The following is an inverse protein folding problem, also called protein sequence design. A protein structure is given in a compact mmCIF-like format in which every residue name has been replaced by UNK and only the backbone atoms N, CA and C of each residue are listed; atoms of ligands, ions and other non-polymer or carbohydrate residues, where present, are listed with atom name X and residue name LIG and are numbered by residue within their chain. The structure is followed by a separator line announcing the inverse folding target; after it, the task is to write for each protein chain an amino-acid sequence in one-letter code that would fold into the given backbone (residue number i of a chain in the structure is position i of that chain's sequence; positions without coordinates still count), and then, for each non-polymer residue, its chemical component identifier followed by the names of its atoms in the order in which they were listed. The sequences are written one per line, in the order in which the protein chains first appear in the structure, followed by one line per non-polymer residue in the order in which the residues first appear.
data_IF_092194528193
#
_entry.id   IF_092194528193
#
_cell.length_a   1.000
_cell.length_b   1.000
_cell.length_c   1.000
_cell.angle_alpha   90.00
_cell.angle_beta   90.00
_cell.angle_gamma   90.00
#
_symmetry.space_group_name_H-M   'P 1'
#
loop_
_entity.id
_entity.type
_entity.pdbx_description
1 polymer ?
#
# COMPACT_ATOMS: atom_id res chain seq x y z
N UNK A 1 -17.20 9.44 34.19
CA UNK A 1 -17.36 10.58 33.44
C UNK A 1 -16.10 10.90 32.37
N UNK A 2 -15.72 10.27 31.79
CA UNK A 2 -14.38 10.47 31.17
C UNK A 2 -15.04 11.69 29.78
N UNK A 3 -14.39 12.57 29.86
CA UNK A 3 -14.66 13.35 28.38
C UNK A 3 -14.19 12.93 27.24
N UNK A 4 -15.10 13.24 26.25
CA UNK A 4 -14.75 13.02 24.73
C UNK A 4 -13.75 14.03 24.21
N UNK A 5 -12.41 13.61 24.59
CA UNK A 5 -11.77 14.34 23.62
C UNK A 5 -11.02 14.13 22.48
N UNK A 6 -11.94 14.30 21.47
CA UNK A 6 -11.93 15.05 20.23
C UNK A 6 -11.99 16.51 19.94
N UNK A 7 -11.36 16.99 19.89
CA UNK A 7 -11.33 18.70 19.85
C UNK A 7 -11.40 18.76 18.33
N UNK A 8 -11.81 17.92 17.67
CA UNK A 8 -11.96 17.73 16.50
C UNK A 8 -13.09 17.21 15.68
N UNK A 9 -13.83 17.83 14.98
CA UNK A 9 -15.28 17.07 15.00
C UNK A 9 -14.82 16.13 13.76
N UNK A 10 -15.52 14.73 13.34
CA UNK A 10 -15.35 13.77 12.51
C UNK A 10 -15.34 14.13 10.75
N UNK A 11 -16.20 14.90 10.75
CA UNK A 11 -16.18 15.97 8.87
C UNK A 11 -15.13 16.23 8.45
N UNK A 12 -14.51 17.16 10.05
CA UNK A 12 -13.57 18.41 9.83
C UNK A 12 -11.87 17.32 9.50
N UNK A 13 -11.90 16.59 10.57
CA UNK A 13 -10.95 15.33 10.13
C UNK A 13 -11.08 14.54 9.18
N UNK A 14 -12.04 14.24 8.12
CA UNK A 14 -11.90 13.70 7.43
C UNK A 14 -11.76 14.39 6.23
N UNK A 15 -12.35 16.20 5.77
CA UNK A 15 -11.84 16.70 4.90
C UNK A 15 -10.26 17.08 4.98
N UNK A 16 -9.55 17.39 6.27
CA UNK A 16 -8.22 17.49 6.68
C UNK A 16 -7.39 16.07 6.05
N UNK A 17 -7.93 14.90 5.96
CA UNK A 17 -7.91 13.47 5.22
C UNK A 17 -7.63 13.79 3.75
N UNK A 18 -8.41 14.47 3.50
CA UNK A 18 -8.41 13.85 1.74
C UNK A 18 -7.36 15.36 1.35
N UNK A 19 -7.18 16.53 1.96
CA UNK A 19 -5.83 17.28 1.07
C UNK A 19 -4.68 16.41 0.69
N UNK A 20 -4.23 15.48 1.24
CA UNK A 20 -2.94 14.88 1.03
C UNK A 20 -3.06 14.75 -0.77
N UNK A 21 -4.36 14.35 -1.23
CA UNK A 21 -4.60 13.56 -2.44
C UNK A 21 -4.13 14.69 -3.68
N UNK A 22 -5.01 15.98 -3.56
CA UNK A 22 -4.79 16.64 -4.70
C UNK A 22 -3.59 17.56 -4.32
N UNK A 23 -2.79 17.72 -3.38
CA UNK A 23 -1.26 17.88 -2.85
C UNK A 23 -0.45 17.23 -4.29
N UNK A 24 -0.18 15.77 -3.79
CA UNK A 24 0.72 15.11 -3.79
C UNK A 24 0.28 14.86 -5.52
N UNK A 25 -0.64 15.02 -6.08
CA UNK A 25 -0.93 14.56 -7.31
C UNK A 25 -0.48 16.21 -8.14
N UNK A 26 -1.01 17.45 -7.47
CA UNK A 26 -0.12 18.52 -7.72
C UNK A 26 1.48 18.83 -7.90
N UNK A 27 1.97 18.45 -7.11
CA UNK A 27 3.51 17.77 -6.86
C UNK A 27 4.31 17.53 -7.80
N UNK A 28 3.20 16.30 -7.99
CA UNK A 28 4.03 15.17 -9.70
C UNK A 28 3.94 15.87 -10.99
N UNK A 29 2.79 16.68 -10.86
CA UNK A 29 2.66 17.51 -12.12
C UNK A 29 3.29 18.48 -12.44
N UNK A 30 3.68 19.17 -11.45
CA UNK A 30 4.43 20.65 -11.50
C UNK A 30 6.15 20.35 -11.86
N UNK A 31 6.68 19.09 -10.83
CA UNK A 31 7.67 18.17 -11.09
C UNK A 31 7.85 17.59 -12.69
N UNK A 32 6.95 16.70 -13.55
CA UNK A 32 6.99 16.61 -14.55
C UNK A 32 6.93 17.23 -15.36
N UNK A 33 6.22 18.37 -15.27
CA UNK A 33 6.56 19.74 -16.46
C UNK A 33 7.50 20.61 -16.62
N UNK A 34 8.25 21.16 -15.06
CA UNK A 34 8.97 21.88 -14.84
C UNK A 34 10.41 21.46 -14.54
N UNK A 35 10.61 20.13 -14.76
CA UNK A 35 11.92 19.77 -13.91
C UNK A 35 12.39 19.21 -15.70
N UNK A 36 13.18 19.22 -15.99
CA UNK A 36 13.98 18.51 -17.89
C UNK A 36 14.10 17.57 -16.91
N UNK A 37 14.50 16.36 -18.05
CA UNK A 37 15.20 15.01 -17.85
C UNK A 37 16.99 14.97 -17.43
N UNK A 38 17.25 15.79 -17.84
CA UNK A 38 18.95 16.39 -17.73
C UNK A 38 19.07 17.00 -16.57
N UNK A 39 18.04 17.68 -15.28
CA UNK A 39 18.34 18.15 -14.18
C UNK A 39 17.84 17.24 -13.49
N UNK A 40 16.94 16.09 -13.73
CA UNK A 40 15.98 15.23 -12.19
C UNK A 40 16.95 13.99 -12.05
N UNK A 41 18.31 13.98 -12.87
CA UNK A 41 19.20 12.77 -13.10
C UNK A 41 20.75 13.30 -12.14
N UNK A 42 20.44 15.21 -12.05
CA UNK A 42 21.72 15.70 -11.25
C UNK A 42 21.09 15.77 -9.75
N UNK A 43 19.98 16.21 -9.94
CA UNK A 43 19.19 15.98 -8.26
C UNK A 43 18.63 15.05 -7.45
N UNK A 44 19.20 13.62 -8.16
CA UNK A 44 18.87 12.31 -8.06
C UNK A 44 19.58 12.04 -6.56
N UNK A 45 18.62 11.77 -5.46
CA UNK A 45 19.27 11.76 -4.26
C UNK A 45 18.72 10.31 -3.44
N UNK A 46 19.80 9.44 -3.42
CA UNK A 46 19.42 7.98 -3.02
C UNK A 46 20.44 7.76 -1.61
N UNK A 47 19.87 8.39 -0.46
CA UNK A 47 20.80 7.31 0.96
C UNK A 47 20.30 6.19 1.15
N UNK A 48 20.95 5.38 1.01
CA UNK A 48 20.26 4.06 0.59
C UNK A 48 19.94 3.67 2.18
N UNK A 49 20.27 3.73 3.26
CA UNK A 49 20.29 3.67 4.52
C UNK A 49 18.80 4.26 5.03
N UNK A 50 18.45 5.83 4.39
CA UNK A 50 17.62 6.83 4.75
C UNK A 50 16.30 5.79 4.21
N UNK A 51 16.45 5.33 3.22
CA UNK A 51 15.81 4.73 2.27
C UNK A 51 14.94 3.50 2.63
N UNK A 52 15.93 2.59 3.06
CA UNK A 52 15.34 1.47 3.86
C UNK A 52 14.96 1.68 5.16
N UNK A 53 15.19 2.42 5.88
CA UNK A 53 14.49 3.00 7.20
C UNK A 53 13.25 3.17 7.14
N UNK A 54 13.08 4.18 5.96
CA UNK A 54 11.96 4.74 5.85
C UNK A 54 10.77 3.91 5.21
N UNK A 55 11.15 3.22 4.51
CA UNK A 55 10.53 1.67 3.85
C UNK A 55 10.02 0.91 4.89
N UNK A 56 11.32 0.23 6.02
CA UNK A 56 10.87 0.03 6.98
C UNK A 56 10.13 0.04 7.66
N UNK A 57 9.76 1.67 8.68
CA UNK A 57 8.92 2.06 8.90
C UNK A 57 7.70 2.45 9.02
N UNK A 58 7.53 3.08 7.87
CA UNK A 58 6.00 3.92 7.07
C UNK A 58 5.44 2.73 6.44
N UNK A 59 6.19 1.84 5.48
CA UNK A 59 5.29 0.62 5.28
C UNK A 59 5.16 -0.74 6.04
N UNK A 60 6.75 -1.26 5.97
CA UNK A 60 6.18 -2.65 6.27
C UNK A 60 6.25 -2.69 8.16
N UNK A 61 6.01 -1.43 8.68
CA UNK A 61 6.09 -1.32 10.14
C UNK A 61 4.76 -1.20 10.47
N UNK A 62 3.67 -0.55 9.39
CA UNK A 62 2.39 0.12 9.40
C UNK A 62 1.45 -1.34 8.84
N UNK A 63 2.40 -2.05 7.92
CA UNK A 63 1.98 -3.11 7.48
C UNK A 63 1.89 -4.01 8.36
N UNK A 64 2.21 -4.55 9.40
CA UNK A 64 2.40 -5.42 9.94
C UNK A 64 1.29 -5.23 10.66
N UNK A 65 1.42 -4.17 11.82
CA UNK A 65 0.18 -3.80 12.42
C UNK A 65 -1.21 -4.11 11.90
N UNK A 66 -1.11 -3.75 10.45
CA UNK A 66 -2.67 -3.90 10.01
C UNK A 66 -3.19 -5.42 9.83
N UNK A 67 -2.04 -5.95 9.08
CA UNK A 67 -2.15 -7.43 9.25
C UNK A 67 -2.23 -7.91 10.41
N UNK A 68 -1.32 -8.10 11.65
CA UNK A 68 -2.25 -8.54 12.92
C UNK A 68 -3.62 -8.47 13.00
N UNK A 69 -3.82 -7.12 13.08
CA UNK A 69 -5.00 -7.04 13.34
C UNK A 69 -6.42 -7.68 12.43
N UNK A 70 -5.71 -7.62 11.05
CA UNK A 70 -6.43 -8.49 10.18
C UNK A 70 -6.77 -9.48 10.35
N UNK A 71 -5.46 -10.21 10.84
CA UNK A 71 -5.27 -11.61 11.15
C UNK A 71 -6.43 -11.85 12.71
N UNK A 72 -6.03 -11.20 13.19
CA UNK A 72 -7.07 -10.78 14.26
C UNK A 72 -8.57 -11.21 14.17
N UNK A 73 -8.95 -10.30 13.39
CA UNK A 73 -10.73 -10.23 13.31
C UNK A 73 -10.92 -11.24 12.46
N UNK A 74 -10.14 -11.67 11.44
CA UNK A 74 -10.63 -12.88 10.43
C UNK A 74 -10.64 -14.19 11.25
N UNK A 75 -9.62 -14.56 12.23
CA UNK A 75 -10.05 -16.03 12.91
C UNK A 75 -10.93 -15.60 13.76
N UNK A 76 -11.52 -14.56 14.42
CA UNK A 76 -12.85 -14.31 15.51
C UNK A 76 -14.40 -14.14 14.13
N UNK A 77 -14.07 -13.45 13.26
CA UNK A 77 -15.11 -13.02 12.14
C UNK A 77 -15.47 -13.76 10.83
N UNK A 78 -13.77 -14.98 10.97
CA UNK A 78 -14.14 -15.21 9.48
C UNK A 78 -14.61 -14.41 7.86
N UNK A 79 -14.07 -12.99 7.93
CA UNK A 79 -14.48 -12.26 6.39
C UNK A 79 -13.52 -12.64 5.85
N UNK A 80 -13.35 -12.80 4.55
CA UNK A 80 -12.67 -13.25 3.72
C UNK A 80 -11.94 -12.03 3.28
N UNK A 81 -13.00 -10.95 3.54
CA UNK A 81 -12.44 -9.65 2.67
C UNK A 81 -11.04 -8.79 3.87
N UNK A 82 -11.49 -9.29 5.09
CA UNK A 82 -10.48 -8.71 6.35
C UNK A 82 -9.04 -10.11 6.02
N UNK A 83 -9.22 -11.06 5.50
CA UNK A 83 -8.30 -11.49 5.51
C UNK A 83 -7.50 -11.46 4.15
N UNK A 84 -7.57 -11.01 3.41
CA UNK A 84 -7.53 -10.58 1.73
C UNK A 84 -7.32 -9.21 1.87
N UNK A 85 -7.43 -8.25 2.82
CA UNK A 85 -6.98 -7.19 3.08
C UNK A 85 -5.53 -6.73 3.73
N UNK A 86 -6.06 -8.10 4.71
CA UNK A 86 -4.31 -8.28 5.65
C UNK A 86 -3.42 -8.38 4.95
N UNK A 87 -3.68 -9.88 3.90
CA UNK A 87 -2.48 -10.35 2.79
C UNK A 87 -2.00 -9.27 1.86
N UNK A 88 -2.69 -8.40 1.29
CA UNK A 88 -2.75 -7.39 0.36
C UNK A 88 -1.34 -6.28 1.20
N UNK A 89 -2.13 -6.06 2.13
CA UNK A 89 -1.03 -5.33 3.12
C UNK A 89 0.72 -5.58 3.62
N UNK A 90 0.20 -7.17 4.36
CA UNK A 90 1.47 -7.51 4.20
C UNK A 90 2.24 -7.92 3.27
N UNK A 91 1.85 -8.17 1.77
CA UNK A 91 2.64 -8.38 0.81
C UNK A 91 3.14 -6.93 -0.10
N UNK A 92 2.38 -6.17 -0.02
CA UNK A 92 2.78 -4.71 -0.22
C UNK A 92 4.32 -3.92 0.53
N UNK A 93 3.81 -4.21 2.00
CA UNK A 93 4.93 -3.87 3.32
C UNK A 93 6.09 -4.77 3.15
N UNK A 94 5.93 -5.77 2.65
CA UNK A 94 6.77 -7.29 2.79
C UNK A 94 7.96 -6.67 1.68
N UNK A 95 7.52 -6.67 0.43
CA UNK A 95 8.06 -6.23 -0.94
C UNK A 95 8.93 -4.57 -0.43
N UNK A 96 8.08 -4.05 0.21
CA UNK A 96 8.73 -2.57 0.63
C UNK A 96 9.83 -2.54 1.00
N UNK A 97 9.82 -3.51 2.20
CA UNK A 97 11.60 -3.38 2.96
C UNK A 97 12.11 -4.25 2.35
N UNK A 98 11.89 -5.15 1.49
CA UNK A 98 12.89 -5.70 0.89
C UNK A 98 13.64 -4.69 0.02
N UNK A 99 12.85 -4.67 -1.04
CA UNK A 99 13.28 -3.67 -2.02
C UNK A 99 14.26 -2.36 -1.49
N UNK A 100 13.79 -1.89 -0.08
CA UNK A 100 15.00 -0.87 0.39
C UNK A 100 16.06 -1.15 0.55
N UNK A 101 16.14 -2.70 1.28
CA UNK A 101 17.29 -3.07 1.45
C UNK A 101 18.12 -3.60 0.52
N UNK A 102 17.61 -4.15 -0.58
CA UNK A 102 17.93 -4.63 -1.25
C UNK A 102 18.49 -3.10 -2.79
N UNK A 103 17.97 -2.36 -2.43
CA UNK A 103 18.35 -0.77 -3.14
C UNK A 103 20.14 -1.09 -3.52
N UNK A 104 20.72 -1.15 -2.39
CA UNK A 104 22.38 -1.81 -2.15
C UNK A 104 22.89 -2.64 -2.82
N UNK A 105 23.98 -2.89 -2.83
CA UNK A 105 24.73 -4.42 -2.76
C UNK A 105 24.45 -5.24 -1.92
N UNK A 106 23.72 -6.56 -2.36
CA UNK A 106 23.98 -7.30 -3.26
C UNK A 106 23.35 -7.21 -4.51
N UNK A 107 21.53 -6.47 -4.34
CA UNK A 107 20.64 -6.44 -5.23
C UNK A 107 20.79 -5.60 -6.50
N UNK A 108 21.15 -4.11 -5.71
CA UNK A 108 20.98 -2.92 -7.16
C UNK A 108 19.93 -2.43 -7.10
N UNK A 109 19.80 -1.40 -8.00
CA UNK A 109 18.46 -0.79 -8.59
C UNK A 109 17.38 -1.86 -9.16
N UNK A 110 17.67 -2.55 -10.19
CA UNK A 110 17.03 -3.49 -11.12
C UNK A 110 16.37 -4.56 -10.02
N UNK A 111 17.04 -5.51 -8.94
CA UNK A 111 16.12 -6.35 -7.89
C UNK A 111 15.16 -5.41 -6.99
N UNK A 112 15.53 -4.18 -6.75
CA UNK A 112 14.96 -3.35 -5.41
C UNK A 112 13.56 -3.21 -6.54
N UNK A 113 13.48 -2.53 -7.59
CA UNK A 113 12.32 -2.07 -8.58
C UNK A 113 11.42 -3.01 -9.19
N UNK A 114 12.31 -3.95 -9.35
CA UNK A 114 11.49 -5.78 -9.71
C UNK A 114 10.48 -6.09 -8.24
N UNK A 115 11.26 -5.79 -7.14
CA UNK A 115 10.64 -6.15 -5.98
C UNK A 115 9.31 -5.39 -5.99
N UNK A 116 9.62 -4.47 -5.48
CA UNK A 116 8.91 -3.30 -5.22
C UNK A 116 7.48 -3.44 -6.32
N UNK A 117 7.93 -3.09 -7.83
CA UNK A 117 6.36 -3.09 -8.67
C UNK A 117 5.92 -4.29 -9.11
N UNK A 118 6.54 -5.45 -8.90
CA UNK A 118 5.99 -6.97 -8.73
C UNK A 118 5.30 -7.31 -7.47
N UNK A 119 5.64 -6.64 -6.39
CA UNK A 119 5.21 -6.64 -4.93
C UNK A 119 4.01 -5.73 -5.20
N UNK A 120 3.62 -4.44 -5.51
CA UNK A 120 2.71 -3.43 -6.02
C UNK A 120 1.51 -4.09 -6.57
N UNK A 121 1.96 -5.00 -7.47
CA UNK A 121 0.82 -5.75 -8.48
C UNK A 121 0.31 -6.60 -7.94
N UNK A 122 1.41 -7.50 -7.25
CA UNK A 122 0.44 -8.84 -6.31
C UNK A 122 -0.22 -8.22 -5.48
N UNK A 123 -0.16 -7.14 -4.05
CA UNK A 123 -0.47 -6.53 -3.06
C UNK A 123 -2.15 -6.28 -3.98
N UNK A 124 -2.25 -5.28 -5.19
CA UNK A 124 -3.25 -4.74 -5.43
C UNK A 124 -4.37 -6.11 -6.26
N UNK A 125 -3.39 -6.90 -6.50
CA UNK A 125 -4.80 -8.23 -6.62
C UNK A 125 -5.35 -8.69 -5.31
N UNK A 126 -4.86 -8.76 -4.12
CA UNK A 126 -5.42 -9.10 -2.78
C UNK A 126 -6.59 -7.02 -2.85
N UNK A 127 -6.42 -6.58 -2.90
CA UNK A 127 -7.26 -5.28 -2.85
C UNK A 127 -7.86 -5.63 -3.52
N UNK A 128 -8.05 -5.86 -4.69
CA UNK A 128 -9.17 -5.84 -5.70
C UNK A 128 -9.70 -7.09 -4.90
N UNK A 129 -9.91 -8.02 -4.76
CA UNK A 129 -10.19 -9.10 -4.17
C UNK A 129 -11.25 -8.67 -3.33
N UNK A 130 -10.14 -8.12 -1.93
CA UNK A 130 -10.96 -8.03 -0.34
C UNK A 130 -11.73 -6.46 -0.99
N UNK A 131 -11.92 -5.61 -2.25
CA UNK A 131 -13.17 -4.72 -2.69
C UNK A 131 -14.49 -5.62 -2.83
N UNK A 132 -14.37 -6.67 -3.87
CA UNK A 132 -15.37 -7.51 -4.61
C UNK A 132 -15.41 -8.52 -4.02
N UNK A 133 -14.96 -8.72 -3.22
CA UNK A 133 -15.72 -9.99 -2.23
C UNK A 133 -16.71 -9.70 -1.20
N UNK A 134 -16.58 -8.19 -0.71
CA UNK A 134 -17.28 -8.09 0.23
C UNK A 134 -17.93 -7.04 -0.58
N UNK A 135 -18.60 -7.25 -1.81
CA UNK A 135 -19.64 -6.83 -2.92
C UNK A 135 -20.83 -7.88 -2.33
N UNK A 136 -20.15 -8.88 -2.11
CA UNK A 136 -20.83 -10.53 -2.94
C UNK A 136 -21.04 -11.09 -1.49
N UNK A 137 -21.24 -10.30 -0.33
CA UNK A 137 -21.77 -11.12 1.12
C UNK A 137 -22.42 -12.10 0.99
N UNK A 138 -21.17 -13.34 1.38
CA UNK A 138 -22.04 -14.63 1.72
C UNK A 138 -20.81 -14.95 2.83
N UNK A 139 -21.09 -14.78 4.04
CA UNK A 139 -20.07 -15.05 4.72
C UNK A 139 -20.32 -16.94 5.12
N UNK A 140 -19.20 -17.20 4.64
CA UNK A 140 -18.99 -18.91 4.82
C UNK A 140 -18.59 -18.97 6.23
N UNK A 141 -19.53 -19.23 7.01
CA UNK A 141 -19.18 -20.10 8.68
C UNK A 141 -18.36 -20.50 8.99
N UNK A 142 -17.54 -21.05 7.64
CA UNK A 142 -16.55 -22.48 7.60
C UNK A 142 -15.58 -22.31 8.44
N UNK A 143 -15.78 -22.52 9.89
CA UNK A 143 -14.54 -22.62 11.24
C UNK A 143 -13.79 -23.46 10.83
N UNK A 144 -13.73 -24.17 10.27
CA UNK A 144 -12.61 -25.78 10.18
C UNK A 144 -11.15 -25.25 9.45
N UNK A 145 -11.54 -24.60 8.31
CA UNK A 145 -10.44 -24.45 7.70
C UNK A 145 -10.09 -22.76 7.43
N UNK A 146 -10.11 -21.98 8.28
CA UNK A 146 -9.81 -20.50 8.79
C UNK A 146 -8.26 -20.36 9.13
N UNK A 147 -7.93 -21.16 10.12
CA UNK A 147 -6.28 -21.20 10.00
C UNK A 147 -5.19 -21.23 8.89
N UNK A 148 -5.86 -22.45 8.01
CA UNK A 148 -5.33 -22.58 7.23
C UNK A 148 -5.49 -22.09 5.72
N UNK A 149 -6.51 -21.27 5.80
CA UNK A 149 -6.66 -20.01 4.81
C UNK A 149 -6.08 -19.19 5.08
N UNK A 150 -5.49 -18.59 6.16
CA UNK A 150 -4.91 -17.40 6.85
C UNK A 150 -3.06 -18.51 6.49
N UNK A 151 -2.66 -19.14 6.87
CA UNK A 151 -1.32 -19.76 6.63
C UNK A 151 -1.74 -19.45 5.37
N UNK A 152 -2.41 -20.14 4.32
CA UNK A 152 -2.17 -20.08 2.88
C UNK A 152 -2.19 -18.72 2.30
N UNK A 153 -3.09 -17.61 2.92
CA UNK A 153 -2.99 -15.74 2.33
C UNK A 153 -1.64 -15.38 2.48
N UNK A 154 -1.39 -15.74 4.20
CA UNK A 154 -0.54 -14.68 4.40
C UNK A 154 1.09 -15.42 3.88
N UNK A 155 1.08 -16.90 4.47
CA UNK A 155 2.85 -17.65 3.97
C UNK A 155 2.77 -17.70 2.75
N UNK A 156 1.78 -17.73 1.74
CA UNK A 156 1.81 -17.84 0.36
C UNK A 156 2.10 -16.26 -0.36
N UNK A 157 1.64 -15.32 0.40
CA UNK A 157 2.32 -13.91 -0.03
C UNK A 157 3.90 -13.75 0.43
N UNK A 158 3.83 -14.12 1.29
CA UNK A 158 5.45 -13.87 1.89
C UNK A 158 6.31 -14.84 1.05
N UNK A 159 5.95 -15.85 1.25
CA UNK A 159 6.40 -17.07 0.35
C UNK A 159 6.78 -16.48 -1.44
N UNK A 160 5.57 -16.33 -1.69
CA UNK A 160 5.61 -15.98 -3.17
C UNK A 160 6.72 -14.70 -3.60
N UNK A 161 6.92 -13.44 -2.68
CA UNK A 161 7.81 -12.39 -2.25
C UNK A 161 9.04 -13.09 -2.35
N UNK A 162 9.17 -13.90 -1.15
CA UNK A 162 10.50 -14.35 -0.87
C UNK A 162 11.22 -15.01 -1.94
N UNK A 163 10.21 -16.03 -2.93
CA UNK A 163 10.80 -16.76 -4.04
C UNK A 163 11.34 -15.82 -5.39
N UNK A 164 10.36 -14.54 -5.32
CA UNK A 164 10.38 -13.57 -6.53
C UNK A 164 12.08 -12.94 -5.98
N UNK A 165 11.76 -12.69 -5.27
CA UNK A 165 13.03 -11.87 -4.17
C UNK A 165 15.18 -12.71 -4.56
N UNK A 166 14.70 -14.25 -4.83
CA UNK A 166 15.81 -15.17 -4.62
C UNK A 166 15.97 -14.95 -6.35
N UNK A 167 14.58 -15.17 -6.72
CA UNK A 167 14.72 -15.22 -8.32
C UNK A 167 15.35 -13.89 -8.95
N UNK A 168 15.03 -12.82 -8.50
CA UNK A 168 15.33 -11.38 -9.11
C UNK A 168 16.72 -10.93 -8.76
N UNK A 169 17.67 -11.95 -7.39
CA UNK A 169 18.83 -11.47 -6.39
C UNK A 169 20.16 -12.40 -7.76
N UNK A 170 19.18 -14.00 -8.60
CA UNK A 170 20.15 -14.89 -9.03
C UNK A 170 19.95 -14.45 -10.82
N UNK A 171 19.52 -13.00 -10.95
CA UNK A 171 18.96 -12.54 -12.72
C UNK A 171 18.39 -13.47 -13.21
N UNK A 172 17.19 -14.23 -12.57
CA UNK A 172 16.40 -15.17 -13.50
C UNK A 172 14.98 -14.59 -13.70
N UNK A 173 15.00 -13.11 -13.04
CA UNK A 173 14.05 -12.31 -13.60
C UNK A 173 14.20 -11.28 -15.00
N UNK A 174 13.48 -11.23 -15.93
CA UNK A 174 13.46 -9.87 -16.82
C UNK A 174 13.71 -8.71 -16.09
N UNK A 175 14.82 -7.79 -16.75
CA UNK A 175 15.36 -6.65 -16.25
C UNK A 175 13.84 -5.47 -16.51
N UNK A 176 13.95 -5.08 -15.31
CA UNK A 176 12.68 -3.57 -14.75
C UNK A 176 13.65 -2.32 -15.17
N UNK A 177 14.63 -2.64 -14.82
CA UNK A 177 15.62 -1.61 -14.58
C UNK A 177 16.98 -1.85 -15.04
N UNK A 178 17.75 -0.90 -16.02
CA UNK A 178 19.00 -0.98 -16.44
C UNK A 178 19.82 0.15 -16.60
N UNK A 179 20.95 0.39 -15.73
CA UNK A 179 21.57 1.17 -15.68
C UNK A 179 21.97 2.19 -16.52
N UNK A 180 21.93 3.43 -17.00
CA UNK A 180 22.27 4.33 -18.20
C UNK A 180 21.07 4.62 -19.24
N UNK A 181 20.37 3.58 -19.41
CA UNK A 181 18.84 3.22 -20.08
C UNK A 181 17.58 3.39 -19.75
N UNK A 182 17.64 3.42 -18.37
CA UNK A 182 16.17 3.61 -17.40
C UNK A 182 15.58 2.58 -17.16
N UNK A 183 14.41 2.84 -17.33
CA UNK A 183 13.14 2.23 -16.91
C UNK A 183 12.78 1.04 -18.40
N UNK A 184 12.44 -0.35 -18.52
CA UNK A 184 11.98 -0.87 -19.21
C UNK A 184 10.10 -0.72 -19.31
N UNK A 185 9.82 -1.47 -20.83
CA UNK A 185 8.69 -1.38 -21.05
C UNK A 185 8.03 -2.39 -20.07
N UNK A 186 8.52 -3.22 -19.76
CA UNK A 186 7.82 -4.59 -18.60
C UNK A 186 7.85 -4.30 -17.88
N UNK A 187 8.87 -3.08 -17.02
CA UNK A 187 8.36 -2.21 -15.58
C UNK A 187 7.31 -1.43 -15.83
N UNK A 188 7.14 -0.90 -17.12
CA UNK A 188 5.94 0.43 -17.13
C UNK A 188 4.56 -0.25 -17.34
N UNK A 189 4.42 -1.36 -17.81
CA UNK A 189 3.57 -2.97 -18.22
C UNK A 189 3.06 -3.00 -16.66
N UNK A 190 4.17 -3.36 -16.14
CA UNK A 190 3.50 -3.80 -14.38
C UNK A 190 3.24 -3.11 -13.49
N UNK A 191 4.19 -1.84 -13.81
CA UNK A 191 3.32 -0.53 -12.35
C UNK A 191 1.82 -0.07 -12.95
N UNK A 192 1.64 -0.02 -14.56
CA UNK A 192 0.42 0.72 -14.73
C UNK A 192 -1.01 -0.14 -14.11
N UNK A 193 -0.27 -1.60 -14.22
CA UNK A 193 -1.54 -2.82 -13.99
C UNK A 193 -1.49 -2.27 -12.51
N UNK A 194 -0.78 -2.64 -11.86
CA UNK A 194 -0.43 -2.16 -10.39
C UNK A 194 -1.06 -0.85 -9.61
N UNK A 195 -0.77 0.12 -10.64
CA UNK A 195 -1.49 1.18 -10.52
C UNK A 195 -3.36 1.22 -10.64
N UNK A 196 -3.70 0.66 -11.44
CA UNK A 196 -4.94 0.69 -12.45
C UNK A 196 -5.71 -0.34 -11.13
N UNK A 197 -4.88 -1.44 -10.87
CA UNK A 197 -6.02 -2.02 -9.53
C UNK A 197 -6.09 -1.47 -8.30
N UNK A 198 -4.72 -0.53 -8.27
CA UNK A 198 -5.15 -0.14 -6.40
C UNK A 198 -5.79 1.20 -7.04
N UNK A 199 -6.32 1.99 -7.99
CA UNK A 199 -7.06 3.20 -8.01
C UNK A 199 -8.30 2.24 -8.18
N UNK A 200 -8.57 1.44 -8.58
CA UNK A 200 -10.32 0.45 -8.83
C UNK A 200 -10.43 0.12 -7.52
N UNK A 201 -9.31 -0.64 -6.79
CA UNK A 201 -9.20 -0.57 -5.51
C UNK A 201 -9.87 0.44 -4.60
N UNK A 202 -9.13 1.71 -4.44
CA UNK A 202 -9.38 2.88 -3.58
C UNK A 202 -11.12 3.06 -4.19
N UNK A 203 -11.54 3.16 -5.35
CA UNK A 203 -12.88 4.21 -5.92
C UNK A 203 -14.18 2.90 -5.19
N UNK A 204 -13.38 1.91 -5.29
CA UNK A 204 -14.30 0.59 -4.97
C UNK A 204 -14.62 0.84 -2.84
N UNK A 205 -13.90 0.69 -2.32
CA UNK A 205 -13.72 1.32 -1.11
C UNK A 205 -14.22 2.31 -1.11
N UNK A 206 -13.92 3.62 -1.43
CA UNK A 206 -14.88 4.59 -1.28
C UNK A 206 -16.33 4.58 -1.43
N UNK A 207 -16.76 3.71 -2.76
CA UNK A 207 -18.25 3.77 -2.86
C UNK A 207 -18.69 2.33 -1.99
N UNK A 208 -18.17 1.70 -1.53
CA UNK A 208 -18.69 0.93 -0.27
C UNK A 208 -18.73 1.99 1.01
N UNK A 209 -17.74 2.91 1.11
CA UNK A 209 -17.90 3.75 2.40
C UNK A 209 -19.30 4.82 1.95
N UNK A 210 -19.61 5.11 0.91
CA UNK A 210 -20.98 6.11 0.70
C UNK A 210 -22.49 5.18 1.39
N UNK A 211 -22.28 4.48 0.59
CA UNK A 211 -23.27 2.98 1.69
C UNK A 211 -23.65 2.95 3.52
N UNK A 212 -22.19 2.76 3.36
CA UNK A 212 -22.12 2.45 4.89
C UNK A 212 -21.74 3.08 5.90
N UNK A 213 -21.44 4.22 5.64
CA UNK A 213 -20.46 5.49 5.98
C UNK A 213 -19.62 4.55 7.09
N UNK A 214 -18.92 3.83 6.96
CA UNK A 214 -17.82 3.18 7.71
C UNK A 214 -16.70 4.05 7.66
N UNK A 215 -16.17 4.69 8.92
CA UNK A 215 -14.45 5.18 8.75
C UNK A 215 -13.74 4.55 8.58
N UNK A 216 -13.58 3.17 8.83
CA UNK A 216 -12.47 2.31 8.03
C UNK A 216 -12.59 2.55 6.99
N UNK A 217 -13.55 1.59 6.08
CA UNK A 217 -13.22 1.93 4.39
C UNK A 217 -13.08 3.52 4.03
N UNK A 218 -13.51 4.98 4.46
CA UNK A 218 -12.71 5.94 3.89
C UNK A 218 -11.24 6.07 4.52
N UNK A 219 -11.04 5.52 5.30
CA UNK A 219 -9.49 6.18 5.55
C UNK A 219 -8.70 4.54 4.80
N UNK A 220 -9.19 3.77 4.86
CA UNK A 220 -8.89 2.46 3.63
C UNK A 220 -8.92 3.09 2.21
N UNK A 221 -9.64 4.01 1.87
CA UNK A 221 -9.69 3.81 0.10
C UNK A 221 -8.65 5.22 0.08
N UNK A 222 -8.47 6.31 1.05
CA UNK A 222 -7.54 7.41 0.89
C UNK A 222 -5.79 6.74 1.15
N UNK A 223 -5.94 5.54 2.08
CA UNK A 223 -4.43 5.15 1.98
C UNK A 223 -4.25 4.52 0.28
N UNK A 224 -5.12 3.62 0.40
CA UNK A 224 -4.94 3.01 -1.48
C UNK A 224 -4.75 4.39 -2.59
N UNK A 225 -5.58 5.33 -2.04
CA UNK A 225 -5.63 6.32 -3.17
C UNK A 225 -4.08 7.02 -3.44
N UNK A 226 -3.89 7.35 -2.30
CA UNK A 226 -2.27 7.62 -2.00
C UNK A 226 -1.27 7.07 -2.50
N UNK A 227 -1.43 5.49 -2.17
CA UNK A 227 -0.78 4.34 -2.88
C UNK A 227 -0.62 4.26 -4.37
N UNK A 228 -1.49 4.60 -5.29
CA UNK A 228 -2.18 4.81 -6.13
C UNK A 228 -1.28 6.23 -6.55
N UNK A 229 -0.86 7.26 -5.65
CA UNK A 229 -0.53 8.36 -6.30
C UNK A 229 1.23 8.16 -6.46
N UNK A 230 1.13 7.61 -5.24
CA UNK A 230 2.55 7.00 -5.39
C UNK A 230 3.22 6.03 -6.48
N UNK A 231 2.56 4.94 -6.92
CA UNK A 231 2.67 4.22 -7.82
C UNK A 231 2.57 5.13 -9.62
N UNK A 232 2.11 6.37 -9.55
CA UNK A 232 1.75 7.27 -10.57
C UNK A 232 3.12 8.33 -10.64
N UNK A 233 3.72 8.76 -9.55
CA UNK A 233 5.02 8.98 -9.21
C UNK A 233 6.28 8.11 -9.94
N UNK A 234 5.80 6.90 -9.78
CA UNK A 234 7.39 5.65 -9.93
C UNK A 234 6.68 5.64 -11.56
N UNK A 235 5.80 5.63 -11.98
CA UNK A 235 5.06 5.73 -13.57
C UNK A 235 6.17 6.78 -14.47
N UNK A 236 5.83 7.87 -13.79
CA UNK A 236 6.35 9.33 -14.72
C UNK A 236 8.15 9.71 -14.62
N UNK A 237 8.09 9.09 -13.08
CA UNK A 237 9.44 9.03 -12.53
C UNK A 237 10.87 8.49 -13.79
N UNK A 238 11.59 9.32 -13.64
CA UNK A 238 12.61 8.92 -14.86
C UNK A 238 14.20 8.38 -14.51
N UNK A 239 14.48 8.78 -13.35
CA UNK A 239 15.39 7.94 -12.68
C UNK A 239 14.87 7.91 -11.29
N UNK A 240 15.99 6.60 -10.67
CA UNK A 240 15.34 5.94 -9.41
C UNK A 240 15.78 7.35 -8.39
N UNK A 241 15.36 7.44 -7.08
CA UNK A 241 15.42 9.09 -6.55
C UNK A 241 15.36 10.30 -6.87
N UNK A 242 15.01 10.49 -8.12
CA UNK A 242 14.53 12.07 -8.47
C UNK A 242 13.15 12.80 -7.42
N UNK A 243 12.78 13.86 -7.78
CA UNK A 243 12.27 14.42 -6.61
C UNK A 243 10.94 13.72 -7.16
N UNK A 244 10.64 13.43 -8.08
CA UNK A 244 8.97 12.68 -8.75
C UNK A 244 9.28 11.23 -7.45
N UNK A 245 9.90 10.72 -7.89
CA UNK A 245 10.06 9.49 -6.89
C UNK A 245 10.15 9.54 -5.27
N UNK A 246 10.80 10.69 -4.82
CA UNK A 246 10.65 10.66 -3.60
C UNK A 246 9.11 11.06 -3.29
N UNK A 247 8.86 12.56 -3.58
CA UNK A 247 7.12 12.75 -3.84
C UNK A 247 5.90 11.57 -3.79
N UNK A 248 6.42 10.60 -4.38
CA UNK A 248 5.92 9.06 -5.04
C UNK A 248 6.40 8.61 -3.54
N UNK A 249 7.27 8.67 -3.05
CA UNK A 249 7.40 7.47 -1.89
C UNK A 249 6.85 8.45 -0.28
N UNK A 250 6.63 9.06 -0.17
CA UNK A 250 6.47 10.10 1.08
C UNK A 250 4.50 9.94 0.66
N UNK A 251 4.31 10.03 -0.47
CA UNK A 251 2.69 9.80 -1.02
C UNK A 251 2.49 8.11 -0.28
N UNK A 252 3.00 7.23 -0.68
CA UNK A 252 3.42 5.96 0.21
C UNK A 252 3.05 5.99 1.30
N UNK A 253 4.25 6.69 1.89
CA UNK A 253 4.42 6.98 3.34
C UNK A 253 2.74 6.97 4.13
N UNK A 254 2.60 8.01 3.55
CA UNK A 254 1.13 8.69 4.14
C UNK A 254 0.20 7.70 3.88
N UNK A 255 -0.03 6.87 3.00
CA UNK A 255 -1.11 6.05 2.29
C UNK A 255 -0.91 4.85 3.63
N UNK A 256 0.31 4.34 4.19
CA UNK A 256 0.78 3.73 5.49
C UNK A 256 0.12 4.17 6.71
N UNK A 257 0.68 5.38 7.03
CA UNK A 257 -0.16 5.89 8.31
C UNK A 257 -1.78 6.22 7.84
N UNK A 258 -2.32 6.02 6.86
CA UNK A 258 -3.72 5.98 6.92
C UNK A 258 -4.84 4.93 6.92
N UNK A 259 -3.78 3.69 6.92
CA UNK A 259 -4.02 2.40 6.76
C UNK A 259 -3.87 2.08 8.29
N UNK A 260 -3.21 3.03 8.97
CA UNK A 260 -3.05 2.55 11.06
C UNK A 260 -5.07 3.68 10.69
N UNK A 261 -4.79 4.88 10.72
CA UNK A 261 -6.12 5.28 10.97
C UNK A 261 -7.62 5.00 10.32
N UNK A 262 -7.12 3.84 10.08
CA UNK A 262 -8.30 3.24 9.29
C UNK A 262 -8.53 1.98 10.42
N UNK A 263 -7.65 0.88 10.81
CA UNK A 263 -7.55 0.42 11.83
C UNK A 263 -8.34 0.92 12.85
N UNK A 264 -7.76 2.01 13.38
CA UNK A 264 -8.33 2.71 14.78
C UNK A 264 -9.51 3.30 14.84
N UNK A 265 -9.84 3.12 14.01
CA UNK A 265 -11.27 4.11 13.37
C UNK A 265 -12.41 2.89 13.45
N UNK A 266 -12.07 1.66 13.20
CA UNK A 266 -12.32 0.63 13.69
C UNK A 266 -12.92 0.05 14.62
N UNK A 267 -11.26 0.07 15.51
CA UNK A 267 -11.45 -0.50 16.86
C UNK A 267 -12.35 0.97 17.61
N UNK A 268 -12.22 2.00 17.78
CA UNK A 268 -12.98 2.81 18.15
C UNK A 268 -14.85 3.05 17.77
N UNK A 269 -15.38 2.47 16.46
CA UNK A 269 -16.31 1.56 16.03
C UNK A 269 -17.29 0.73 17.00
N UNK A 270 -16.49 0.16 17.49
CA UNK A 270 -16.82 -1.36 18.15
C UNK A 270 -16.98 -1.43 19.74
N UNK A 271 -16.52 -0.20 20.06
CA UNK A 271 -16.67 -0.02 21.30
C UNK A 271 -17.77 1.01 21.75
N UNK A 272 -17.69 2.46 21.07
CA UNK A 272 -19.12 3.04 21.22
C UNK A 272 -20.96 2.05 20.88
N UNK A 273 -20.69 1.05 20.04
CA UNK A 273 -21.42 0.42 19.77
C UNK A 273 -22.27 -0.63 21.34
N UNK A 274 -20.80 -0.70 22.20
CA UNK A 274 -21.55 -1.11 23.89
C UNK A 274 -21.96 -0.67 24.51
N UNK A 275 -21.76 0.68 24.48
CA UNK A 275 -22.48 1.87 25.52
C UNK A 275 -23.95 2.44 25.05
N UNK A 276 -24.45 1.55 24.36
CA UNK A 276 -25.78 2.24 23.83
C UNK A 276 -27.17 1.33 23.93
N UNK A 277 -26.55 0.14 24.45
CA UNK A 277 -27.68 -1.11 24.58
C UNK A 277 -27.50 -1.05 26.13
N UNK A 278 -28.03 -0.07 26.99
CA UNK A 278 -28.13 -0.02 27.91
C UNK A 278 -29.24 1.06 28.30
#
# INVERSE_FOLDING_TARGET
MARNLSLIPPNTTRRIGVAPVPIFVALIAIFDVILPTSVAASVAFNPLLVFATLQTLFLFGTAVVVAYISLKSYLSGGSRTILLLGSGTLAWGFASVVAGWLLGPPGGPNVAVTISNSGALFASLFYIASATTTMRAGSSRDSKWRKTKLLLAYGGAVGFLSALTVFALVGATPAFFVPGAGSTVLRQVVVAAGLLLFATSSILFMRLYHDSRSGILFWYSMALALTTIGLAAFYFGRTVGDPIAWTGRIATYFGGVYSLIAIWSAIRGSHGGLTNSQ
#
